data_IF_088800437796
#
_entry.id   IF_088800437796
#
_cell.length_a   1.000
_cell.length_b   1.000
_cell.length_c   1.000
_cell.angle_alpha   90.00
_cell.angle_beta   90.00
_cell.angle_gamma   90.00
#
_symmetry.space_group_name_H-M   'P 1'
#
loop_
_entity.id
_entity.type
_entity.pdbx_description
1 polymer ?
#
# COMPACT_ATOMS: atom_id res chain seq x y z
N UNK A 1 15.05 6.03 0.84
CA UNK A 1 14.02 5.73 2.16
C UNK A 1 13.29 5.22 2.30
N UNK A 2 13.20 4.86 4.01
CA UNK A 2 11.95 3.47 4.05
C UNK A 2 11.27 4.77 5.15
N UNK A 3 9.84 4.48 5.03
CA UNK A 3 9.15 4.57 5.99
C UNK A 3 8.07 3.45 6.16
N UNK A 4 7.99 3.59 7.52
CA UNK A 4 7.25 2.45 8.24
C UNK A 4 6.30 2.34 9.39
N UNK A 5 4.74 1.95 8.96
CA UNK A 5 3.34 1.85 10.01
C UNK A 5 3.50 0.91 11.10
N UNK A 6 4.32 0.61 12.13
CA UNK A 6 4.12 -0.36 13.33
C UNK A 6 2.85 -0.92 13.85
N UNK A 7 1.81 -0.28 13.52
CA UNK A 7 0.75 -0.57 14.03
C UNK A 7 -0.13 -1.75 12.99
N UNK A 8 0.51 -2.15 11.83
CA UNK A 8 -0.34 -2.40 10.56
C UNK A 8 0.79 -3.50 9.88
N UNK A 9 1.71 -3.17 10.42
CA UNK A 9 2.91 -3.69 9.70
C UNK A 9 2.87 -2.95 8.01
N UNK A 10 2.88 -1.97 7.76
CA UNK A 10 2.99 -1.57 6.27
C UNK A 10 4.31 -1.00 6.23
N UNK A 11 5.41 -0.91 5.32
CA UNK A 11 6.13 -0.46 4.42
C UNK A 11 6.50 0.32 3.24
N UNK A 12 6.92 1.52 3.01
CA UNK A 12 6.83 1.88 2.08
C UNK A 12 8.35 2.32 1.51
N UNK A 13 8.97 2.67 -0.01
CA UNK A 13 10.10 2.93 -0.12
C UNK A 13 9.58 4.14 -1.24
N UNK A 14 10.96 5.21 -1.21
CA UNK A 14 11.07 6.33 -2.29
C UNK A 14 12.54 6.69 -2.03
N UNK A 15 12.98 7.32 -2.85
CA UNK A 15 13.66 8.02 -3.16
C UNK A 15 14.37 9.19 -1.86
N UNK A 16 13.07 9.88 -2.08
CA UNK A 16 13.52 11.23 -0.31
C UNK A 16 12.60 10.78 0.43
N UNK A 17 13.02 11.54 1.52
CA UNK A 17 12.12 11.35 2.61
C UNK A 17 10.40 11.85 2.15
N UNK A 18 10.19 12.43 1.49
CA UNK A 18 9.00 12.83 1.48
C UNK A 18 8.16 12.14 0.43
N UNK A 19 8.64 11.22 -0.58
CA UNK A 19 8.28 10.67 -1.47
C UNK A 19 7.82 9.24 -0.50
N UNK A 20 8.86 9.13 0.31
CA UNK A 20 8.80 7.63 1.11
C UNK A 20 7.39 7.73 1.79
N UNK A 21 7.10 9.02 2.59
CA UNK A 21 5.70 9.25 3.41
C UNK A 21 4.17 9.24 2.45
N UNK A 22 4.48 10.03 1.26
CA UNK A 22 3.62 9.69 0.39
C UNK A 22 3.15 8.80 -0.38
N UNK A 23 4.12 8.01 -0.97
CA UNK A 23 4.05 6.23 -0.97
C UNK A 23 3.13 5.45 0.27
N UNK A 24 4.05 6.05 1.34
CA UNK A 24 2.96 5.29 3.11
C UNK A 24 1.63 5.34 3.23
N UNK A 25 1.68 6.98 2.69
CA UNK A 25 -0.20 7.05 2.74
C UNK A 25 -0.89 6.62 1.62
N UNK A 26 -0.32 6.25 0.73
CA UNK A 26 -1.41 5.83 -0.26
C UNK A 26 -1.21 4.25 0.28
N UNK A 27 -0.29 3.73 0.31
CA UNK A 27 0.02 2.08 0.98
C UNK A 27 -0.62 1.76 2.13
N UNK A 28 -0.90 2.60 3.19
CA UNK A 28 -2.29 2.83 4.07
C UNK A 28 -3.38 2.88 3.93
N UNK A 29 -3.57 3.83 2.75
CA UNK A 29 -5.06 3.72 2.19
C UNK A 29 -5.50 2.83 1.50
N UNK A 30 -4.60 2.27 0.72
CA UNK A 30 -4.88 0.78 0.18
C UNK A 30 -5.44 -0.20 1.06
N UNK A 31 -4.37 -0.58 1.64
CA UNK A 31 -4.74 -1.46 3.22
C UNK A 31 -6.03 -1.50 3.62
N UNK A 32 -6.90 -0.11 4.00
CA UNK A 32 -8.06 -0.41 5.16
C UNK A 32 -9.14 -0.20 3.70
N UNK A 33 -9.02 -0.38 2.63
CA UNK A 33 -10.04 -0.25 1.52
C UNK A 33 -10.67 -1.98 0.96
N UNK A 34 -11.55 -1.96 1.23
CA UNK A 34 -12.12 -2.98 1.20
C UNK A 34 -11.86 -4.12 -0.19
N UNK A 35 -11.34 -5.18 0.01
CA UNK A 35 -11.36 -6.18 -1.15
C UNK A 35 -12.26 -6.25 -2.50
N UNK A 36 -11.39 -5.45 -3.45
CA UNK A 36 -12.44 -5.24 -4.67
C UNK A 36 -11.94 -6.73 -5.61
N UNK A 37 -12.75 -7.68 -6.18
CA UNK A 37 -12.22 -8.67 -6.71
C UNK A 37 -12.15 -7.59 -8.73
N UNK A 38 -11.22 -7.72 -9.10
CA UNK A 38 -11.33 -7.34 -10.61
C UNK A 38 -11.27 -7.91 -11.40
N UNK A 39 -10.35 -9.67 -11.24
CA UNK A 39 -10.57 -11.21 -11.76
C UNK A 39 -11.80 -11.41 -12.06
N UNK A 40 -12.61 -11.50 -13.07
CA UNK A 40 -13.66 -12.75 -13.11
C UNK A 40 -12.33 -13.97 -13.81
N UNK A 41 -12.94 -15.20 -13.26
CA UNK A 41 -12.26 -16.45 -13.20
C UNK A 41 -13.31 -17.07 -14.53
N UNK A 42 -12.48 -16.85 -15.65
CA UNK A 42 -13.09 -18.12 -16.41
C UNK A 42 -12.91 -19.22 -16.49
N UNK A 43 -14.23 -20.26 -16.54
CA UNK A 43 -14.21 -21.47 -16.37
C UNK A 43 -14.21 -21.47 -17.99
N UNK A 44 -13.45 -22.81 -17.91
CA UNK A 44 -13.35 -23.46 -19.38
C UNK A 44 -14.44 -24.84 -19.28
#
# INVERSE_FOLDING_TARGET
>A
MIAQCLEVDVASQGETKQEALENLREALALHFEPPCATIIPQVQ
#
